data_IF_370687340617
#
_entry.id   IF_370687340617
#
_cell.length_a   1.000
_cell.length_b   1.000
_cell.length_c   1.000
_cell.angle_alpha   90.00
_cell.angle_beta   90.00
_cell.angle_gamma   90.00
#
_symmetry.space_group_name_H-M   'P 1'
#
loop_
_entity.id
_entity.type
_entity.pdbx_description
1 polymer ?
#
# COMPACT_ATOMS: atom_id res chain seq x y z
N UNK A 1 -78.59 -39.89 70.06
CA UNK A 1 -77.24 -40.02 69.32
C UNK A 1 -77.41 -39.05 68.13
N UNK A 2 -76.49 -37.80 68.72
CA UNK A 2 -76.92 -36.48 67.87
C UNK A 2 -75.50 -36.26 67.14
N UNK A 3 -75.63 -36.58 65.68
CA UNK A 3 -74.33 -36.18 64.54
C UNK A 3 -74.67 -34.70 64.69
N UNK A 4 -73.28 -34.34 64.87
CA UNK A 4 -72.60 -32.66 64.83
C UNK A 4 -72.27 -32.71 63.08
N UNK A 5 -72.78 -31.38 62.40
CA UNK A 5 -71.79 -30.60 61.89
C UNK A 5 -71.10 -31.18 60.90
N UNK A 6 -70.88 -30.86 59.91
CA UNK A 6 -70.02 -30.59 58.54
C UNK A 6 -70.24 -29.19 58.54
N UNK A 7 -68.96 -28.38 58.82
CA UNK A 7 -68.54 -27.17 58.52
C UNK A 7 -68.15 -26.87 57.66
N UNK A 8 -69.02 -25.73 56.24
CA UNK A 8 -67.84 -25.49 55.37
C UNK A 8 -66.54 -25.20 55.61
N UNK A 9 -65.76 -25.46 54.53
CA UNK A 9 -64.68 -25.23 54.57
C UNK A 9 -64.17 -24.64 53.28
N UNK A 10 -64.99 -23.57 52.95
CA UNK A 10 -64.76 -23.38 51.43
C UNK A 10 -63.30 -22.39 50.75
N UNK A 11 -62.34 -23.72 50.54
CA UNK A 11 -60.90 -22.73 50.49
C UNK A 11 -61.41 -22.18 49.41
N UNK A 12 -61.02 -21.01 49.75
CA UNK A 12 -61.08 -19.40 48.74
C UNK A 12 -59.84 -19.40 48.81
N UNK A 13 -59.44 -20.03 47.21
CA UNK A 13 -58.21 -20.39 46.26
C UNK A 13 -58.50 -19.49 44.86
N UNK A 14 -58.86 -18.19 44.11
CA UNK A 14 -59.05 -18.39 43.10
C UNK A 14 -59.25 -16.96 42.43
N UNK A 15 -58.32 -15.95 43.29
CA UNK A 15 -57.77 -15.03 43.03
C UNK A 15 -56.40 -14.54 42.74
N UNK A 16 -55.64 -15.74 42.75
CA UNK A 16 -53.97 -15.30 42.58
C UNK A 16 -53.49 -15.49 41.91
N UNK A 17 -53.83 -16.92 40.76
CA UNK A 17 -53.06 -17.51 39.99
C UNK A 17 -53.08 -16.54 38.34
N UNK A 18 -54.18 -15.26 37.94
CA UNK A 18 -54.13 -14.81 37.16
C UNK A 18 -53.24 -13.74 37.25
N UNK A 19 -53.47 -13.10 38.24
CA UNK A 19 -52.18 -11.68 38.48
C UNK A 19 -50.92 -12.53 38.27
N UNK A 20 -50.20 -13.39 38.94
CA UNK A 20 -48.96 -14.51 38.90
C UNK A 20 -48.59 -14.56 37.43
N UNK A 21 -49.59 -14.75 37.23
CA UNK A 21 -49.50 -15.68 35.47
C UNK A 21 -49.23 -14.27 34.33
N UNK A 22 -49.73 -13.29 34.96
CA UNK A 22 -49.75 -11.60 33.87
C UNK A 22 -47.69 -11.25 34.41
N UNK A 23 -47.35 -11.28 35.72
CA UNK A 23 -46.52 -10.57 36.37
C UNK A 23 -45.24 -10.94 35.50
N UNK A 24 -45.07 -12.77 35.65
CA UNK A 24 -44.02 -13.41 34.88
C UNK A 24 -44.09 -13.16 33.47
N UNK A 25 -44.72 -13.67 32.98
CA UNK A 25 -44.76 -12.93 31.22
C UNK A 25 -44.13 -11.35 31.20
N UNK A 26 -44.73 -10.33 31.88
CA UNK A 26 -43.82 -9.36 32.03
C UNK A 26 -42.85 -9.15 32.32
N UNK A 27 -42.40 -9.98 33.70
CA UNK A 27 -40.55 -9.67 33.77
C UNK A 27 -40.20 -10.94 32.62
N UNK A 28 -40.43 -11.69 32.06
CA UNK A 28 -39.83 -12.90 30.79
C UNK A 28 -39.83 -12.05 30.02
N UNK A 29 -40.54 -10.69 29.77
CA UNK A 29 -40.62 -9.90 28.32
C UNK A 29 -39.40 -8.86 28.64
N UNK A 30 -39.23 -8.09 29.84
CA UNK A 30 -38.44 -7.23 29.99
C UNK A 30 -36.87 -7.70 30.23
N UNK A 31 -36.61 -9.48 30.65
CA UNK A 31 -35.62 -10.25 30.73
C UNK A 31 -34.71 -9.93 29.36
N UNK A 32 -36.15 -10.66 28.87
CA UNK A 32 -35.93 -10.96 26.76
C UNK A 32 -35.37 -9.79 26.37
N UNK A 33 -36.01 -8.32 26.38
CA UNK A 33 -35.23 -7.02 26.07
C UNK A 33 -34.01 -7.34 26.37
N UNK A 34 -34.02 -6.50 28.03
CA UNK A 34 -32.39 -6.29 28.14
C UNK A 34 -31.40 -7.86 27.21
N UNK A 35 -31.84 -8.96 27.37
CA UNK A 35 -31.10 -9.51 27.14
C UNK A 35 -30.40 -9.66 25.33
N UNK A 36 -31.79 -9.25 24.75
CA UNK A 36 -31.91 -8.94 23.63
C UNK A 36 -30.89 -7.56 22.60
N UNK A 37 -31.22 -6.62 23.61
CA UNK A 37 -30.17 -5.04 23.85
C UNK A 37 -28.67 -5.51 24.01
N UNK A 38 -28.50 -6.23 24.86
CA UNK A 38 -26.73 -6.57 25.61
C UNK A 38 -26.37 -7.70 24.07
N UNK A 39 -27.00 -8.66 23.38
CA UNK A 39 -26.47 -9.03 22.17
C UNK A 39 -26.22 -8.50 21.23
N UNK A 40 -27.34 -7.18 20.96
CA UNK A 40 -27.04 -6.16 20.12
C UNK A 40 -25.98 -5.42 20.25
N UNK A 41 -25.36 -5.16 21.77
CA UNK A 41 -24.53 -4.05 21.69
C UNK A 41 -23.09 -5.07 21.70
N UNK A 42 -22.78 -5.98 21.90
CA UNK A 42 -22.09 -6.89 21.17
C UNK A 42 -21.76 -7.14 19.86
N UNK A 43 -22.58 -7.39 19.32
CA UNK A 43 -22.47 -7.41 17.36
C UNK A 43 -22.25 -6.53 17.22
N UNK A 44 -22.60 -5.54 17.63
CA UNK A 44 -22.24 -3.90 17.25
C UNK A 44 -20.23 -4.05 17.14
N UNK A 45 -20.30 -4.32 18.59
CA UNK A 45 -18.29 -4.39 18.33
C UNK A 45 -17.81 -4.90 17.28
N UNK A 46 -18.22 -6.53 17.13
CA UNK A 46 -17.67 -7.55 17.15
C UNK A 46 -17.78 -6.87 14.94
N UNK A 47 -18.84 -6.16 14.63
CA UNK A 47 -18.73 -5.59 13.96
C UNK A 47 -17.58 -4.51 13.31
N UNK A 48 -17.42 -3.58 14.43
CA UNK A 48 -16.45 -2.58 14.10
C UNK A 48 -14.83 -3.28 14.04
N UNK A 49 -14.83 -4.58 14.96
CA UNK A 49 -13.56 -4.99 15.03
C UNK A 49 -13.33 -5.47 13.90
N UNK A 50 -13.97 -6.61 13.01
CA UNK A 50 -13.62 -6.92 12.08
C UNK A 50 -13.82 -5.76 10.99
N UNK A 51 -14.51 -4.48 11.00
CA UNK A 51 -13.34 -3.78 10.05
C UNK A 51 -12.16 -3.02 9.95
N UNK A 52 -12.28 -3.04 11.46
CA UNK A 52 -10.77 -2.31 11.89
C UNK A 52 -9.50 -2.85 11.24
N UNK A 53 -9.84 -4.78 11.22
CA UNK A 53 -8.86 -5.61 11.03
C UNK A 53 -9.09 -6.02 9.50
N UNK A 54 -9.77 -5.67 8.58
CA UNK A 54 -9.50 -5.92 7.44
C UNK A 54 -9.34 -4.56 7.06
N UNK A 55 -9.66 -2.69 7.48
CA UNK A 55 -8.69 -1.91 7.13
C UNK A 55 -7.22 -1.86 7.48
N UNK A 56 -6.92 -2.85 8.20
CA UNK A 56 -5.21 -3.10 8.70
C UNK A 56 -4.54 -4.24 7.90
N UNK A 57 -5.26 -5.02 7.46
CA UNK A 57 -4.79 -5.70 6.07
C UNK A 57 -4.87 -5.09 5.22
N UNK A 58 -5.66 -4.63 4.66
CA UNK A 58 -5.15 -3.79 3.28
C UNK A 58 -4.70 -2.12 3.01
N UNK A 59 -4.42 -1.80 4.43
CA UNK A 59 -3.02 -1.05 4.91
C UNK A 59 -1.73 -2.01 4.13
N UNK A 60 -1.78 -2.61 5.54
CA UNK A 60 -0.38 -3.76 5.48
C UNK A 60 -0.14 -4.37 3.93
N UNK A 61 -1.15 -4.78 3.59
CA UNK A 61 -0.52 -5.01 1.94
C UNK A 61 -0.42 -3.91 0.91
N UNK A 62 -1.41 -2.57 0.92
CA UNK A 62 -1.01 -1.72 -0.09
C UNK A 62 0.63 -0.99 0.39
N UNK A 63 1.13 -1.36 1.55
CA UNK A 63 2.63 -0.67 2.00
C UNK A 63 3.23 -1.99 1.54
N UNK A 64 3.06 -3.54 1.34
CA UNK A 64 4.01 -4.47 0.90
C UNK A 64 3.84 -4.28 -0.64
N UNK A 65 3.29 -4.24 -1.21
CA UNK A 65 2.97 -4.00 -3.10
C UNK A 65 3.72 -2.25 -2.78
N UNK A 66 3.43 -1.45 -1.90
CA UNK A 66 4.53 -0.35 -2.24
C UNK A 66 6.07 -0.48 -2.14
N UNK A 67 6.53 -1.28 -1.47
CA UNK A 67 7.78 -1.77 -0.86
C UNK A 67 8.08 -2.63 -1.98
N UNK A 68 7.45 -3.45 -2.32
CA UNK A 68 7.98 -4.11 -3.66
C UNK A 68 8.35 -3.38 -4.86
N UNK A 69 7.43 -2.62 -5.45
CA UNK A 69 7.82 -1.79 -6.46
C UNK A 69 9.26 -0.71 -5.73
N UNK A 70 9.39 -0.30 -4.39
CA UNK A 70 10.83 0.74 -4.69
C UNK A 70 11.43 -0.32 -4.64
N UNK A 71 11.63 -2.03 -4.23
CA UNK A 71 12.88 -2.53 -4.10
C UNK A 71 13.53 -2.77 -5.52
N UNK A 72 13.15 -2.34 -7.04
CA UNK A 72 13.95 -2.35 -8.05
C UNK A 72 14.20 -1.08 -8.55
N UNK A 73 14.03 0.11 -7.61
CA UNK A 73 14.34 1.27 -8.00
C UNK A 73 15.96 1.43 -7.95
N UNK A 74 16.84 0.84 -7.05
CA UNK A 74 18.09 0.80 -6.89
C UNK A 74 18.89 0.22 -8.20
N UNK A 75 17.95 -1.08 -8.56
CA UNK A 75 18.91 -1.46 -9.85
C UNK A 75 18.70 -1.04 -11.41
N UNK A 76 17.33 -0.66 -11.20
CA UNK A 76 17.30 0.36 -12.59
C UNK A 76 17.93 1.73 -12.61
N UNK A 77 18.21 2.34 -11.15
CA UNK A 77 18.91 3.17 -11.57
C UNK A 77 20.49 3.39 -11.61
N UNK A 78 20.70 2.37 -10.83
CA UNK A 78 22.51 1.75 -10.90
C UNK A 78 22.76 1.22 -12.69
N UNK A 79 21.71 0.60 -13.17
CA UNK A 79 21.90 0.59 -14.66
C UNK A 79 21.58 1.73 -15.72
N UNK A 80 20.72 2.73 -15.70
CA UNK A 80 20.67 4.01 -15.98
C UNK A 80 21.85 5.30 -15.81
N UNK A 81 22.15 4.56 -14.39
CA UNK A 81 23.31 5.54 -14.50
C UNK A 81 24.85 5.39 -15.16
N UNK A 82 24.79 4.02 -14.97
CA UNK A 82 26.22 3.18 -15.61
C UNK A 82 25.99 3.39 -17.01
N UNK A 83 25.22 3.26 -17.61
CA UNK A 83 24.88 4.08 -19.17
C UNK A 83 24.36 5.35 -19.23
N UNK A 84 24.93 5.92 -19.12
CA UNK A 84 24.93 7.73 -18.55
C UNK A 84 23.69 8.10 -19.44
N UNK A 85 22.65 7.58 -19.56
CA UNK A 85 21.69 8.56 -20.41
C UNK A 85 21.79 8.20 -21.77
N UNK A 86 22.99 7.60 -22.46
CA UNK A 86 23.08 7.44 -24.00
C UNK A 86 22.32 6.54 -24.31
N UNK A 87 21.34 7.03 -25.09
CA UNK A 87 20.66 6.48 -26.58
C UNK A 87 22.12 5.60 -27.21
N UNK A 88 21.42 4.33 -28.03
CA UNK A 88 20.32 4.48 -28.27
C UNK A 88 19.77 2.60 -27.19
N UNK A 89 19.05 2.63 -26.32
CA UNK A 89 18.71 1.52 -25.67
C UNK A 89 17.73 1.85 -24.27
N UNK A 90 16.93 3.24 -24.03
CA UNK A 90 16.42 3.07 -23.44
C UNK A 90 15.15 3.43 -24.40
N UNK A 91 14.05 2.75 -24.05
CA UNK A 91 12.81 2.81 -25.00
C UNK A 91 11.92 3.64 -25.33
N UNK A 92 12.51 4.00 -26.88
CA UNK A 92 11.49 5.66 -27.45
C UNK A 92 10.22 4.84 -27.44
N UNK A 93 9.52 6.30 -26.38
CA UNK A 93 8.38 6.60 -26.44
C UNK A 93 7.02 5.49 -26.24
N UNK A 94 7.87 4.20 -26.30
CA UNK A 94 6.17 3.09 -26.52
C UNK A 94 6.06 1.82 -24.84
N UNK A 95 7.58 2.45 -24.03
CA UNK A 95 7.34 1.66 -22.83
C UNK A 95 7.85 -0.29 -23.30
N UNK A 96 8.68 0.02 -24.34
CA UNK A 96 9.80 -1.13 -25.02
C UNK A 96 10.73 -1.87 -23.97
N UNK A 97 10.67 -2.84 -24.15
CA UNK A 97 12.00 -3.46 -23.58
C UNK A 97 12.72 -2.94 -23.60
N UNK A 98 14.10 -2.33 -22.89
CA UNK A 98 15.05 -2.12 -22.76
C UNK A 98 15.79 -3.24 -23.34
N UNK A 99 16.40 -2.81 -24.87
CA UNK A 99 17.30 -3.95 -25.19
C UNK A 99 18.49 -4.64 -24.66
N UNK A 100 18.56 -5.83 -24.51
CA UNK A 100 19.58 -6.77 -23.80
C UNK A 100 21.13 -6.48 -24.22
N UNK A 101 21.11 -5.34 -24.94
CA UNK A 101 22.54 -5.06 -25.89
C UNK A 101 23.44 -3.96 -24.40
N UNK A 102 22.67 -3.56 -23.69
CA UNK A 102 23.35 -2.81 -22.25
C UNK A 102 23.43 -3.55 -21.12
N UNK A 103 22.89 -5.17 -21.25
CA UNK A 103 23.57 -5.85 -19.85
C UNK A 103 22.79 -5.52 -18.87
N UNK A 104 21.34 -4.85 -18.94
CA UNK A 104 20.72 -5.39 -17.79
C UNK A 104 19.08 -5.07 -18.83
N UNK A 105 18.38 -6.38 -17.93
CA UNK A 105 17.42 -6.64 -18.21
C UNK A 105 16.10 -6.34 -17.14
N UNK A 106 15.10 -5.71 -17.44
CA UNK A 106 14.06 -5.28 -16.82
C UNK A 106 13.77 -6.57 -16.51
N UNK A 107 13.18 -6.65 -14.94
CA UNK A 107 12.18 -7.47 -14.41
C UNK A 107 10.78 -8.16 -14.92
N UNK A 108 10.54 -9.00 -14.74
CA UNK A 108 8.74 -9.07 -15.31
C UNK A 108 7.92 -8.32 -14.71
N UNK A 109 6.89 -7.58 -14.84
CA UNK A 109 6.03 -6.73 -14.35
C UNK A 109 6.76 -5.01 -14.34
N UNK A 110 7.92 -5.05 -14.63
CA UNK A 110 8.48 -4.08 -14.23
C UNK A 110 8.69 -3.28 -15.64
N UNK A 111 7.48 -2.02 -16.11
CA UNK A 111 8.04 -1.63 -17.29
C UNK A 111 8.19 0.52 -17.24
N UNK A 112 8.62 1.21 -17.69
CA UNK A 112 8.63 2.53 -17.58
C UNK A 112 7.59 3.10 -18.22
N UNK A 113 7.25 4.12 -17.12
CA UNK A 113 5.89 4.35 -17.87
C UNK A 113 5.81 5.52 -19.05
N UNK A 114 5.21 4.81 -20.23
CA UNK A 114 5.04 5.37 -21.38
C UNK A 114 3.99 7.01 -20.90
N UNK A 115 5.21 8.20 -20.45
CA UNK A 115 4.41 9.08 -20.21
C UNK A 115 4.11 10.24 -21.72
N UNK A 116 2.47 10.02 -22.01
CA UNK A 116 2.52 11.15 -22.61
C UNK A 116 2.88 12.57 -22.54
N UNK A 117 3.38 13.15 -23.52
CA UNK A 117 3.98 14.84 -23.37
C UNK A 117 5.50 14.88 -22.49
N UNK A 118 5.99 14.40 -21.24
CA UNK A 118 7.21 13.88 -21.19
C UNK A 118 8.20 13.06 -21.56
N UNK A 119 9.81 13.43 -22.27
CA UNK A 119 9.99 12.88 -22.19
C UNK A 119 10.82 11.50 -21.47
N UNK A 120 10.40 10.13 -22.13
CA UNK A 120 11.10 8.96 -21.31
C UNK A 120 11.90 8.71 -20.80
N UNK A 121 12.28 9.41 -19.90
CA UNK A 121 13.46 9.93 -18.80
C UNK A 121 12.87 9.33 -17.57
N UNK A 122 13.86 8.58 -16.55
CA UNK A 122 14.21 7.85 -15.80
C UNK A 122 14.01 9.00 -14.27
N UNK A 123 14.60 10.07 -14.63
CA UNK A 123 14.31 11.72 -14.10
C UNK A 123 15.09 12.75 -14.83
N UNK A 124 14.73 13.15 -16.03
CA UNK A 124 15.00 14.37 -17.01
C UNK A 124 14.13 14.81 -16.36
N UNK A 125 14.97 16.36 -16.40
CA UNK A 125 14.73 17.69 -16.46
C UNK A 125 13.64 18.20 -15.11
N UNK A 126 12.83 17.61 -14.46
CA UNK A 126 11.76 18.39 -13.41
C UNK A 126 13.07 18.52 -12.03
N UNK A 127 13.47 19.13 -11.45
CA UNK A 127 13.26 19.95 -10.31
C UNK A 127 11.96 20.02 -10.06
N UNK A 128 11.29 18.87 -10.05
CA UNK A 128 9.82 19.09 -9.71
C UNK A 128 10.10 18.94 -7.71
N UNK A 129 9.31 20.14 -7.29
CA UNK A 129 9.09 19.51 -6.04
C UNK A 129 8.75 18.29 -5.34
N UNK A 130 9.51 17.59 -4.38
CA UNK A 130 9.20 16.37 -3.33
C UNK A 130 7.91 16.05 -3.37
N UNK A 131 7.05 16.76 -3.78
CA UNK A 131 5.41 16.16 -3.37
C UNK A 131 4.39 16.14 -4.30
N UNK A 132 5.27 16.32 -5.99
CA UNK A 132 4.56 16.17 -7.41
C UNK A 132 4.59 15.20 -7.38
N UNK A 133 3.52 13.82 -7.02
CA UNK A 133 3.14 12.66 -7.35
C UNK A 133 2.35 12.49 -8.97
N UNK A 134 2.16 13.62 -10.06
CA UNK A 134 1.48 13.40 -10.76
C UNK A 134 2.18 12.31 -12.18
N UNK A 135 2.90 12.51 -11.91
CA UNK A 135 3.96 12.26 -13.06
C UNK A 135 4.66 10.78 -12.78
N UNK A 136 4.00 9.33 -13.21
CA UNK A 136 5.08 8.08 -12.86
C UNK A 136 5.99 7.75 -14.38
N UNK A 137 7.49 7.38 -13.14
CA UNK A 137 8.57 7.31 -14.05
C UNK A 137 8.97 5.73 -13.92
N UNK A 138 8.08 5.07 -13.36
CA UNK A 138 8.27 3.24 -13.27
C UNK A 138 7.16 2.77 -12.82
N UNK A 139 6.47 1.81 -13.36
CA UNK A 139 5.41 1.65 -13.15
C UNK A 139 5.86 -0.20 -13.06
N UNK A 140 5.26 -1.03 -11.44
CA UNK A 140 5.35 -2.60 -11.21
C UNK A 140 3.82 -3.35 -11.18
N UNK A 141 3.57 -4.05 -11.98
CA UNK A 141 2.50 -4.65 -12.21
C UNK A 141 2.86 -6.34 -12.49
N UNK A 142 2.37 -7.11 -11.34
CA UNK A 142 2.13 -8.57 -11.16
C UNK A 142 0.90 -9.21 -11.70
N UNK A 143 0.57 -9.39 -12.39
CA UNK A 143 -1.12 -10.21 -11.99
C UNK A 143 -0.35 -11.80 -11.81
N UNK A 144 -0.81 -11.64 -10.13
CA UNK A 144 -0.83 -12.71 -9.26
C UNK A 144 -1.66 -14.29 -9.45
N UNK A 145 -2.61 -14.21 -10.04
CA UNK A 145 -3.61 -15.22 -10.48
C UNK A 145 -3.93 -15.26 -11.99
N UNK A 146 -3.04 -14.65 -12.92
CA UNK A 146 -3.08 -14.82 -14.33
C UNK A 146 -4.56 -14.84 -14.84
N UNK A 147 -5.20 -13.59 -14.41
CA UNK A 147 -6.82 -13.35 -15.12
C UNK A 147 -6.71 -12.34 -15.89
N UNK A 148 -5.51 -11.67 -16.18
CA UNK A 148 -5.06 -10.15 -16.96
C UNK A 148 -5.84 -9.17 -16.57
N UNK A 149 -5.93 -8.86 -15.35
CA UNK A 149 -6.59 -7.47 -14.84
C UNK A 149 -5.33 -7.65 -13.24
N UNK A 150 -5.27 -6.26 -12.77
CA UNK A 150 -4.28 -5.90 -11.61
C UNK A 150 -4.81 -5.87 -10.34
N UNK A 151 -6.08 -5.69 -10.29
CA UNK A 151 -7.07 -4.91 -9.01
C UNK A 151 -7.32 -6.12 -7.92
N UNK A 152 -6.96 -7.03 -7.65
CA UNK A 152 -7.59 -7.99 -6.91
C UNK A 152 -6.62 -8.05 -5.68
N UNK A 153 -6.72 -9.56 -4.81
CA UNK A 153 -6.31 -9.94 -3.84
C UNK A 153 -4.58 -10.51 -3.84
N UNK A 154 -4.30 -10.98 -5.32
CA UNK A 154 -3.62 -11.78 -5.44
C UNK A 154 -2.44 -11.12 -6.62
N UNK A 155 -2.52 -9.49 -7.08
CA UNK A 155 -1.89 -8.71 -7.54
C UNK A 155 -1.04 -7.99 -6.82
N UNK A 156 0.04 -7.63 -7.37
CA UNK A 156 0.81 -6.57 -7.10
C UNK A 156 1.02 -5.19 -8.37
N UNK A 157 0.36 -3.94 -7.58
CA UNK A 157 0.61 -3.08 -8.11
C UNK A 157 1.37 -1.70 -7.10
N UNK A 158 2.16 -1.26 -7.88
CA UNK A 158 2.89 0.14 -7.77
C UNK A 158 3.70 0.73 -8.73
N UNK A 159 3.36 2.04 -8.21
CA UNK A 159 3.72 3.40 -9.21
C UNK A 159 5.18 4.14 -8.59
N UNK A 160 6.03 4.07 -9.24
CA UNK A 160 7.01 4.99 -8.72
C UNK A 160 7.61 6.09 -9.38
N UNK A 161 8.17 7.13 -8.41
CA UNK A 161 8.38 8.65 -8.82
C UNK A 161 9.53 8.84 -8.25
N UNK A 162 10.91 8.91 -9.06
CA UNK A 162 11.75 9.36 -8.98
C UNK A 162 12.31 10.55 -9.27
N UNK A 163 13.04 11.51 -8.54
CA UNK A 163 13.93 12.77 -8.24
C UNK A 163 15.12 13.00 -7.67
N UNK A 164 15.93 13.22 -8.07
CA UNK A 164 17.42 13.64 -8.51
C UNK A 164 17.73 14.47 -7.53
N UNK A 165 18.62 14.20 -6.38
CA UNK A 165 18.38 15.52 -5.45
C UNK A 165 19.74 16.21 -5.80
N UNK A 166 21.10 15.56 -5.72
CA UNK A 166 21.90 16.25 -5.50
C UNK A 166 23.36 15.38 -6.55
N UNK A 167 24.83 15.60 -6.83
CA UNK A 167 25.69 15.09 -7.02
C UNK A 167 27.09 15.39 -6.22
N UNK A 168 27.42 14.41 -5.40
CA UNK A 168 28.18 14.90 -4.70
C UNK A 168 30.00 13.85 -5.14
N UNK A 169 31.02 14.51 -4.94
CA UNK A 169 32.42 13.57 -5.23
C UNK A 169 32.71 13.13 -3.90
N UNK A 170 32.92 11.71 -4.05
CA UNK A 170 33.24 10.80 -2.96
C UNK A 170 34.66 11.40 -2.60
N UNK A 171 35.66 10.77 -0.91
CA UNK A 171 36.23 11.29 -0.64
C UNK A 171 37.13 9.83 -1.22
N UNK A 172 38.47 10.38 -1.31
CA UNK A 172 39.24 9.30 -2.68
C UNK A 172 39.07 9.44 -3.64
N UNK A 173 38.38 10.42 -4.38
CA UNK A 173 38.07 10.45 -6.00
C UNK A 173 38.77 11.35 -6.71
N UNK A 174 39.74 12.33 -6.36
CA UNK A 174 39.69 14.09 -6.30
C UNK A 174 40.89 13.92 -7.58
N UNK A 175 40.94 13.47 -8.67
CA UNK A 175 41.26 14.08 -10.03
C UNK A 175 40.46 14.50 -10.91
N UNK A 176 39.44 15.36 -10.58
CA UNK A 176 39.16 16.37 -11.66
C UNK A 176 37.82 16.99 -11.80
N UNK A 177 38.29 18.10 -10.99
CA UNK A 177 36.92 18.88 -11.24
C UNK A 177 37.38 20.64 -12.10
N UNK A 178 37.98 20.02 -13.22
CA UNK A 178 37.67 20.88 -14.80
C UNK A 178 36.85 20.06 -15.81
N UNK A 179 35.65 20.63 -15.64
CA UNK A 179 34.86 20.31 -16.81
C UNK A 179 33.40 21.44 -16.58
N UNK A 180 33.33 22.11 -17.32
CA UNK A 180 32.65 23.87 -17.40
C UNK A 180 30.98 23.25 -17.35
N UNK A 181 30.35 24.21 -16.22
CA UNK A 181 29.15 24.05 -16.27
C UNK A 181 27.80 23.44 -16.44
N UNK A 182 28.14 22.14 -17.35
CA UNK A 182 27.22 21.39 -17.72
C UNK A 182 27.30 19.92 -18.16
N UNK A 183 28.62 19.40 -17.73
CA UNK A 183 29.07 18.10 -18.34
C UNK A 183 30.14 17.45 -17.16
N UNK A 184 29.54 16.41 -16.64
CA UNK A 184 30.24 15.00 -16.02
C UNK A 184 31.96 15.13 -16.15
N UNK A 185 32.69 15.42 -15.85
CA UNK A 185 34.53 15.91 -16.44
C UNK A 185 34.67 14.33 -16.38
N UNK A 186 35.30 14.26 -17.97
CA UNK A 186 36.04 12.68 -17.44
C UNK A 186 36.77 11.99 -16.54
N UNK A 187 37.32 13.19 -15.65
CA UNK A 187 37.79 12.70 -13.95
C UNK A 187 37.09 12.23 -13.02
N UNK A 188 36.04 12.43 -12.90
CA UNK A 188 34.97 11.76 -12.27
C UNK A 188 34.37 10.23 -12.10
N UNK A 189 34.55 9.93 -13.45
CA UNK A 189 34.43 8.86 -13.90
C UNK A 189 35.55 7.35 -13.15
N UNK A 190 36.94 8.01 -12.78
CA UNK A 190 37.76 7.28 -12.02
C UNK A 190 37.92 7.54 -10.88
N UNK A 191 37.58 8.38 -10.28
CA UNK A 191 37.47 9.33 -8.77
C UNK A 191 36.14 8.84 -8.11
N UNK A 192 34.66 8.13 -8.42
CA UNK A 192 33.72 7.75 -7.61
C UNK A 192 33.10 9.38 -7.22
N UNK A 193 32.13 10.19 -7.76
CA UNK A 193 30.93 10.60 -7.59
C UNK A 193 29.69 9.51 -7.24
N UNK A 194 28.58 10.33 -6.05
CA UNK A 194 27.94 9.54 -5.85
C UNK A 194 26.82 10.56 -6.44
N UNK A 195 25.72 9.98 -6.97
CA UNK A 195 24.36 10.59 -6.90
C UNK A 195 22.78 10.24 -6.22
N UNK A 196 22.15 10.82 -5.63
CA UNK A 196 21.25 10.62 -4.57
C UNK A 196 20.21 11.28 -4.90
N UNK A 197 19.00 10.09 -4.73
CA UNK A 197 17.81 10.04 -5.49
C UNK A 197 16.83 9.81 -4.40
N UNK A 198 15.99 10.32 -4.50
CA UNK A 198 14.92 9.95 -3.52
C UNK A 198 13.49 9.15 -4.55
N UNK A 199 13.53 8.22 -4.19
CA UNK A 199 12.36 7.38 -4.77
C UNK A 199 11.38 6.94 -3.84
N UNK A 200 10.32 7.10 -4.50
CA UNK A 200 9.11 7.22 -3.55
C UNK A 200 8.15 6.05 -4.56
N UNK A 201 7.06 5.15 -3.69
CA UNK A 201 6.47 4.50 -4.28
C UNK A 201 5.24 4.15 -3.84
N UNK A 202 3.97 3.98 -4.88
CA UNK A 202 2.67 3.92 -4.14
C UNK A 202 1.95 2.77 -4.85
N UNK A 203 1.94 2.11 -3.93
CA UNK A 203 1.54 0.49 -3.84
C UNK A 203 -0.41 0.77 -3.59
N UNK A 204 -1.00 0.35 -4.92
CA UNK A 204 -2.11 0.00 -5.07
C UNK A 204 -2.80 -0.98 -3.82
N UNK A 205 -4.16 -1.50 -3.21
CA UNK A 205 -4.86 -2.62 -2.55
C UNK A 205 -6.15 -2.35 -3.23
N UNK A 206 -7.28 -3.40 -2.63
CA UNK A 206 -8.42 -3.17 -2.67
C UNK A 206 -8.82 -2.16 -2.35
N UNK A 207 -10.08 -2.14 -2.84
CA UNK A 207 -11.14 -0.77 -2.40
C UNK A 207 -10.38 0.85 -1.90
N UNK A 208 -9.79 1.13 -2.94
CA UNK A 208 -8.41 2.06 -3.24
C UNK A 208 -7.89 2.38 -2.44
N UNK A 209 -7.99 1.52 -1.25
CA UNK A 209 -6.11 1.55 -0.48
C UNK A 209 -4.79 1.95 -1.08
N UNK A 210 -4.37 3.10 -1.11
CA UNK A 210 -3.25 3.01 -0.91
C UNK A 210 -2.40 3.15 0.04
N UNK A 211 -0.76 3.16 -0.38
CA UNK A 211 0.57 3.48 0.66
C UNK A 211 1.12 4.04 -0.24
N UNK A 212 1.97 5.46 0.56
CA UNK A 212 3.30 5.40 0.03
C UNK A 212 4.23 5.38 0.53
N UNK A 213 5.58 4.78 0.08
CA UNK A 213 6.88 4.25 0.49
C UNK A 213 7.96 5.10 -0.28
N UNK A 214 8.48 5.84 1.10
CA UNK A 214 9.58 7.02 0.66
C UNK A 214 10.99 6.36 0.68
N UNK A 215 12.33 6.63 -0.06
CA UNK A 215 13.44 6.69 0.90
C UNK A 215 14.60 7.18 -0.21
N UNK A 216 15.66 7.42 0.72
CA UNK A 216 16.80 8.01 -0.33
C UNK A 216 17.96 6.79 -0.89
N UNK A 217 17.77 6.62 -2.46
CA UNK A 217 19.04 5.56 -2.57
C UNK A 217 20.41 6.72 -3.29
N UNK A 218 21.10 6.30 -2.51
CA UNK A 218 22.76 6.36 -3.24
C UNK A 218 23.01 5.60 -4.39
N UNK A 219 23.31 6.02 -5.29
CA UNK A 219 23.79 5.21 -6.71
C UNK A 219 25.55 6.01 -6.87
N UNK A 220 26.81 4.62 -6.67
CA UNK A 220 27.99 5.64 -6.95
C UNK A 220 28.18 5.14 -8.70
N UNK A 221 28.72 6.28 -9.00
CA UNK A 221 29.31 6.36 -10.45
C UNK A 221 30.57 5.07 -10.44
N UNK A 222 30.47 3.94 -11.36
CA UNK A 222 31.48 3.32 -11.41
C UNK A 222 31.66 3.49 -13.14
N UNK A 223 32.66 3.07 -13.79
CA UNK A 223 32.71 2.97 -15.26
C UNK A 223 32.90 1.19 -15.72
#
# INVERSE_FOLDING_TARGET
MRISTLKDHAFSADGTSRAQLGSVLITALVFMVVLTMVAVVAMRSTTLDFKITTNNMLKARAFENSETGRGWTAQVLDAHVFNRGYEPAWPDEDGGAIPDTVGFTLPAGLSVCPCPGTPDDLWAVNNVPLADYSTEDLQYRLDGNGDGDFDDAFDVASDLFITRLNVVPMVGGALAQISGYEGFGKGAAAGGAAVFFDSRSRGASLDSTSAIVGGDVRIVIRN
#
